data_IF_246175824938
#
_entry.id   IF_246175824938
#
_cell.length_a   1.000
_cell.length_b   1.000
_cell.length_c   1.000
_cell.angle_alpha   90.00
_cell.angle_beta   90.00
_cell.angle_gamma   90.00
#
_symmetry.space_group_name_H-M   'P 1'
#
loop_
_entity.id
_entity.type
_entity.pdbx_description
1 polymer ?
#
# COMPACT_ATOMS: atom_id res chain seq x y z
N UNK A 1 1.66 1.65 24.00
CA UNK A 1 1.19 3.10 23.91
C UNK A 1 -0.12 2.80 22.89
N UNK A 2 -1.10 3.28 23.15
CA UNK A 2 -1.87 3.04 22.04
C UNK A 2 -2.13 4.26 21.07
N UNK A 3 -2.13 4.04 19.74
CA UNK A 3 -1.77 5.15 18.87
C UNK A 3 -3.11 4.97 18.20
N UNK A 4 -3.61 6.27 18.64
CA UNK A 4 -5.09 6.68 17.56
C UNK A 4 -4.67 7.58 16.62
N UNK A 5 -5.21 6.97 15.45
CA UNK A 5 -4.88 7.12 14.34
C UNK A 5 -6.24 8.30 13.64
N UNK A 6 -5.63 9.66 14.03
CA UNK A 6 -6.68 10.84 13.19
C UNK A 6 -7.04 10.81 11.85
N UNK A 7 -7.54 10.84 10.80
CA UNK A 7 -7.16 11.24 9.68
C UNK A 7 -6.06 12.29 9.49
N UNK A 8 -5.40 12.25 8.17
CA UNK A 8 -4.39 13.02 6.94
C UNK A 8 -3.09 13.13 7.66
N UNK A 9 -2.55 13.27 8.86
CA UNK A 9 -1.53 14.11 9.37
C UNK A 9 -0.53 13.48 10.04
N UNK A 10 -0.23 12.54 10.66
CA UNK A 10 0.67 11.96 11.78
C UNK A 10 0.75 10.61 11.41
N UNK A 11 0.47 9.72 10.39
CA UNK A 11 0.63 8.49 10.61
C UNK A 11 2.10 8.05 10.03
N UNK A 12 2.81 9.07 8.88
CA UNK A 12 3.61 8.66 8.18
C UNK A 12 5.46 9.04 9.03
N UNK A 13 5.10 10.60 9.45
CA UNK A 13 6.44 11.98 9.79
C UNK A 13 7.25 10.70 10.30
N UNK A 14 7.09 9.87 11.64
CA UNK A 14 8.42 9.33 12.02
C UNK A 14 8.50 7.99 11.10
N UNK A 15 8.14 7.70 10.63
CA UNK A 15 8.39 6.25 9.54
C UNK A 15 9.20 6.82 8.42
N UNK A 16 9.10 8.02 8.04
CA UNK A 16 9.32 8.70 7.01
C UNK A 16 10.79 9.80 7.35
N UNK A 17 10.99 10.31 8.65
CA UNK A 17 12.03 10.76 9.20
C UNK A 17 13.31 9.72 9.57
N UNK A 18 12.46 7.84 9.84
CA UNK A 18 13.56 6.75 10.12
C UNK A 18 14.12 7.00 8.62
N UNK A 19 13.51 7.15 7.68
CA UNK A 19 13.42 6.51 6.25
C UNK A 19 15.13 7.58 5.76
N UNK A 20 14.51 8.80 5.77
CA UNK A 20 15.47 10.34 5.58
C UNK A 20 16.74 9.67 6.56
N UNK A 21 16.65 9.66 7.62
CA UNK A 21 18.03 9.18 8.15
C UNK A 21 18.68 8.28 7.56
N UNK A 22 17.69 6.96 7.55
CA UNK A 22 18.60 6.22 6.99
C UNK A 22 19.72 6.45 5.35
N UNK A 23 18.59 6.98 4.88
CA UNK A 23 19.18 7.56 3.48
C UNK A 23 20.17 8.57 3.13
N UNK A 24 19.92 9.27 4.03
CA UNK A 24 21.33 10.12 4.45
C UNK A 24 22.16 9.61 4.26
N UNK A 25 22.84 8.62 5.61
CA UNK A 25 23.83 8.11 5.94
C UNK A 25 23.97 7.72 5.06
N UNK A 26 22.86 6.50 3.73
CA UNK A 26 23.53 5.83 3.06
C UNK A 26 24.07 6.60 1.61
N UNK A 27 24.01 8.09 1.45
CA UNK A 27 24.26 8.70 0.76
C UNK A 27 25.52 9.31 1.16
N UNK A 28 25.93 9.73 2.50
CA UNK A 28 27.21 9.85 3.06
C UNK A 28 28.19 8.71 2.56
N UNK A 29 28.24 7.46 3.28
CA UNK A 29 28.54 6.26 3.23
C UNK A 29 29.33 5.99 1.75
N UNK A 30 28.37 6.26 1.08
CA UNK A 30 28.35 6.21 -0.52
C UNK A 30 29.38 7.12 -1.51
N UNK A 31 29.52 8.60 -0.62
CA UNK A 31 29.68 9.66 -1.01
C UNK A 31 29.15 10.51 -2.32
N UNK A 32 27.93 9.84 -2.22
CA UNK A 32 26.83 10.17 -3.19
C UNK A 32 26.48 9.22 -4.77
N UNK A 33 27.37 8.29 -4.53
CA UNK A 33 27.36 7.20 -5.11
C UNK A 33 26.34 5.88 -5.02
N UNK A 34 24.60 5.88 -5.04
CA UNK A 34 23.56 5.27 -5.06
C UNK A 34 23.52 4.51 -5.70
N UNK A 35 23.20 3.43 -5.41
CA UNK A 35 22.64 2.14 -6.48
C UNK A 35 21.04 3.04 -7.44
N UNK A 36 20.83 2.69 -8.52
CA UNK A 36 20.32 3.48 -9.44
C UNK A 36 18.41 2.82 -9.34
N UNK A 37 18.45 1.54 -8.57
CA UNK A 37 17.45 1.40 -8.12
C UNK A 37 16.58 1.83 -6.82
N UNK A 38 17.68 2.03 -6.35
CA UNK A 38 17.18 2.86 -4.71
C UNK A 38 17.07 4.08 -4.70
N UNK A 39 17.32 5.23 -5.94
CA UNK A 39 17.57 6.18 -6.27
C UNK A 39 15.63 6.17 -7.08
N UNK A 40 15.87 5.29 -7.97
CA UNK A 40 14.74 5.94 -8.76
C UNK A 40 13.16 5.07 -7.78
N UNK A 41 13.29 4.11 -6.52
CA UNK A 41 12.52 4.08 -6.02
C UNK A 41 12.21 5.55 -5.32
N UNK A 42 13.15 6.21 -4.41
CA UNK A 42 13.36 7.33 -3.82
C UNK A 42 12.14 8.49 -4.66
N UNK A 43 12.83 9.16 -5.53
CA UNK A 43 12.40 10.01 -6.35
C UNK A 43 10.73 9.33 -6.46
N UNK A 44 10.57 8.07 -7.42
CA UNK A 44 8.87 7.82 -7.13
C UNK A 44 7.95 7.95 -5.56
N UNK A 45 8.66 7.46 -4.67
CA UNK A 45 8.56 7.80 -3.26
C UNK A 45 7.99 9.07 -3.22
N UNK A 46 8.96 10.20 -3.07
CA UNK A 46 8.88 11.46 -2.74
C UNK A 46 7.76 11.99 -3.60
N UNK A 47 7.75 11.80 -5.22
CA UNK A 47 6.74 12.28 -5.92
C UNK A 47 5.97 11.59 -5.67
N UNK A 48 5.46 10.46 -5.28
CA UNK A 48 3.73 10.23 -5.20
C UNK A 48 2.97 11.09 -3.94
N UNK A 49 4.05 10.69 -2.55
CA UNK A 49 3.62 11.72 -1.34
C UNK A 49 3.42 12.97 -1.69
N UNK A 50 4.77 13.79 -2.24
CA UNK A 50 4.46 15.50 -2.69
C UNK A 50 3.29 15.29 -3.55
N UNK A 51 3.00 14.90 -4.32
CA UNK A 51 1.78 14.99 -5.49
C UNK A 51 0.48 15.27 -5.11
N UNK A 52 -0.31 16.63 -5.41
CA UNK A 52 -1.29 17.27 -5.16
C UNK A 52 -2.12 17.06 -6.03
N UNK A 53 -3.97 16.55 -6.42
CA UNK A 53 -4.62 16.04 -7.27
C UNK A 53 -5.40 16.60 -7.23
N UNK A 54 -5.82 17.58 -8.39
CA UNK A 54 -6.79 18.21 -8.23
C UNK A 54 -7.78 17.81 -9.67
N UNK A 55 -9.10 18.84 -9.43
CA UNK A 55 -9.93 18.08 -10.84
C UNK A 55 -10.20 19.61 -11.06
N UNK A 56 -10.39 19.83 -12.20
CA UNK A 56 -11.01 20.82 -12.98
C UNK A 56 -12.69 20.43 -13.39
N UNK A 57 -13.41 21.42 -12.33
CA UNK A 57 -14.62 21.90 -12.70
C UNK A 57 -15.51 21.80 -13.76
N UNK A 58 -14.78 22.50 -14.96
CA UNK A 58 -15.07 22.46 -16.40
C UNK A 58 -15.69 21.31 -16.72
N UNK A 59 -14.90 20.02 -16.73
CA UNK A 59 -14.96 18.86 -17.34
C UNK A 59 -16.34 17.75 -16.40
N UNK A 60 -16.73 17.26 -17.29
CA UNK A 60 -18.19 16.92 -16.63
C UNK A 60 -18.12 15.65 -16.17
N UNK A 61 -16.92 14.84 -15.48
CA UNK A 61 -16.77 13.64 -14.69
C UNK A 61 -15.93 14.26 -13.76
N UNK A 62 -17.15 14.18 -12.47
CA UNK A 62 -17.45 13.74 -11.31
C UNK A 62 -18.38 14.64 -10.79
N UNK A 63 -19.52 14.33 -10.20
CA UNK A 63 -20.31 14.79 -10.14
C UNK A 63 -20.75 15.35 -8.61
N UNK A 64 -19.72 14.85 -7.98
CA UNK A 64 -19.65 15.00 -6.47
C UNK A 64 -17.94 14.89 -6.42
N UNK A 65 -18.22 15.75 -4.61
CA UNK A 65 -16.67 15.73 -4.36
C UNK A 65 -16.31 14.15 -3.64
N UNK A 66 -17.32 13.33 -3.25
CA UNK A 66 -16.89 11.67 -2.80
C UNK A 66 -16.59 11.08 -4.08
N UNK A 67 -17.20 11.81 -5.28
CA UNK A 67 -16.52 10.66 -6.58
C UNK A 67 -14.86 11.16 -6.74
N UNK A 68 -14.52 12.35 -6.76
CA UNK A 68 -13.54 13.12 -6.72
C UNK A 68 -12.52 12.33 -6.17
N UNK A 69 -12.82 12.22 -4.20
CA UNK A 69 -12.57 11.89 -3.57
C UNK A 69 -11.40 10.13 -3.42
N UNK A 70 -12.77 9.33 -4.37
CA UNK A 70 -12.29 7.63 -4.89
C UNK A 70 -11.48 8.13 -6.09
N UNK A 71 -11.25 9.52 -7.18
CA UNK A 71 -10.60 9.11 -8.36
C UNK A 71 -9.38 9.80 -7.60
N UNK A 72 -9.49 10.29 -6.58
CA UNK A 72 -7.95 11.21 -6.37
C UNK A 72 -7.19 10.48 -5.63
N UNK A 73 -7.69 9.29 -4.71
CA UNK A 73 -7.20 8.14 -3.61
C UNK A 73 -6.90 7.03 -4.18
N UNK A 74 -6.94 6.37 -5.88
CA UNK A 74 -7.02 5.65 -6.66
C UNK A 74 -5.84 5.85 -7.13
N UNK A 75 -5.29 7.01 -7.94
CA UNK A 75 -4.07 7.71 -8.29
C UNK A 75 -2.96 7.65 -7.15
N UNK A 76 -3.53 8.42 -5.93
CA UNK A 76 -2.47 8.32 -5.15
C UNK A 76 -1.55 6.87 -4.99
N UNK A 77 -2.83 6.12 -4.55
CA UNK A 77 -2.69 4.29 -4.36
C UNK A 77 -1.85 4.00 -5.45
N UNK A 78 -1.97 4.76 -6.98
CA UNK A 78 -1.72 3.60 -8.35
C UNK A 78 -0.06 4.08 -8.03
N UNK A 79 0.32 5.70 -7.64
CA UNK A 79 1.50 6.02 -8.13
C UNK A 79 2.48 5.32 -6.59
N UNK A 80 2.02 4.67 -5.41
CA UNK A 80 2.10 4.26 -3.96
C UNK A 80 2.94 2.84 -4.53
N UNK A 81 2.12 2.03 -5.54
CA UNK A 81 2.53 0.65 -5.97
C UNK A 81 3.31 1.03 -7.07
N UNK A 82 3.54 2.03 -7.91
CA UNK A 82 4.56 2.08 -8.82
C UNK A 82 5.82 2.46 -8.26
N UNK A 83 6.05 2.89 -6.68
CA UNK A 83 7.27 3.06 -5.74
C UNK A 83 7.20 1.97 -4.86
N UNK A 84 6.25 0.92 -4.81
CA UNK A 84 6.34 -0.67 -4.24
C UNK A 84 7.25 -1.42 -5.17
N UNK A 85 6.57 -1.20 -6.65
CA UNK A 85 7.78 -2.20 -7.70
C UNK A 85 8.76 -1.77 -8.31
N UNK A 86 9.27 -0.37 -8.01
CA UNK A 86 10.77 0.27 -7.94
C UNK A 86 11.92 -0.40 -6.56
N UNK A 87 10.87 -0.40 -5.22
CA UNK A 87 11.62 -1.10 -4.77
C UNK A 87 11.91 -2.27 -4.66
N UNK A 88 11.04 -3.54 -5.00
CA UNK A 88 11.58 -4.32 -5.37
C UNK A 88 12.13 -5.07 -6.67
N UNK A 89 12.91 -4.18 -7.15
CA UNK A 89 13.70 -4.30 -8.11
C UNK A 89 14.80 -3.67 -7.25
N UNK A 90 14.68 -3.32 -6.39
CA UNK A 90 16.72 -2.74 -5.46
C UNK A 90 16.55 -4.00 -4.81
N UNK A 91 15.85 -4.47 -4.30
CA UNK A 91 15.80 -6.08 -3.27
C UNK A 91 16.11 -7.13 -4.58
N UNK A 92 15.83 -7.38 -5.43
CA UNK A 92 16.49 -8.05 -6.79
C UNK A 92 17.65 -8.37 -6.94
N UNK A 93 18.63 -7.15 -6.92
CA UNK A 93 19.75 -6.97 -6.86
C UNK A 93 20.13 -6.98 -5.31
N UNK A 94 19.89 -7.57 -4.30
CA UNK A 94 19.97 -8.09 -3.56
C UNK A 94 19.75 -9.31 -2.92
N UNK A 95 19.63 -10.18 -4.05
CA UNK A 95 18.99 -11.69 -3.78
C UNK A 95 18.22 -12.31 -2.80
N UNK A 96 17.63 -10.96 -2.16
CA UNK A 96 16.55 -11.06 -0.87
C UNK A 96 14.61 -11.40 -1.40
N UNK A 97 14.38 -11.56 -2.49
CA UNK A 97 13.54 -11.73 -2.90
C UNK A 97 12.91 -13.53 -3.32
N UNK A 98 11.96 -13.91 -2.96
CA UNK A 98 11.59 -15.36 -2.92
C UNK A 98 10.90 -15.86 -3.80
N UNK A 99 10.19 -15.12 -4.65
CA UNK A 99 9.21 -15.37 -5.79
C UNK A 99 9.07 -14.37 -6.81
N UNK A 100 8.23 -14.63 -8.04
CA UNK A 100 7.99 -13.47 -9.39
C UNK A 100 6.75 -12.86 -9.03
N UNK A 101 6.16 -13.14 -7.84
CA UNK A 101 4.49 -12.34 -7.91
C UNK A 101 5.32 -10.92 -6.93
N UNK A 102 4.77 -9.79 -7.54
CA UNK A 102 4.88 -8.56 -6.81
C UNK A 102 4.13 -8.52 -5.04
N UNK A 103 2.48 -9.33 -5.05
CA UNK A 103 1.79 -9.62 -4.21
C UNK A 103 2.75 -10.49 -2.98
N UNK A 104 3.42 -11.70 -2.84
CA UNK A 104 4.06 -12.45 -2.54
C UNK A 104 5.62 -12.67 -2.37
N UNK A 105 6.29 -11.50 -2.84
CA UNK A 105 7.72 -11.90 -3.45
C UNK A 105 8.96 -11.46 -1.85
N UNK A 106 8.13 -10.60 -0.95
CA UNK A 106 9.03 -10.93 0.15
C UNK A 106 9.07 -12.07 1.30
N UNK A 107 10.15 -12.76 1.19
CA UNK A 107 10.85 -13.74 2.14
C UNK A 107 9.92 -13.92 3.20
N UNK A 108 9.59 -14.86 4.05
CA UNK A 108 9.49 -14.99 5.35
C UNK A 108 10.38 -14.42 6.58
N UNK A 109 11.57 -14.50 6.51
CA UNK A 109 12.67 -13.47 7.04
C UNK A 109 12.38 -12.26 6.83
N UNK A 110 12.47 -11.57 5.72
CA UNK A 110 12.18 -9.97 5.62
C UNK A 110 10.82 -9.53 6.84
N UNK A 111 9.43 -10.66 6.00
CA UNK A 111 8.60 -10.20 6.59
C UNK A 111 8.60 -10.35 8.82
N UNK A 112 9.73 -11.05 9.33
CA UNK A 112 9.92 -11.60 10.52
C UNK A 112 10.65 -10.49 11.24
N UNK A 113 11.88 -9.81 10.19
CA UNK A 113 12.63 -9.03 10.41
C UNK A 113 11.80 -8.01 10.30
N UNK A 114 10.88 -6.97 9.58
CA UNK A 114 10.12 -5.92 9.80
C UNK A 114 9.39 -6.33 10.73
N UNK A 115 8.21 -7.19 11.28
CA UNK A 115 7.72 -7.42 12.47
C UNK A 115 8.51 -7.40 13.59
N UNK A 116 9.79 -7.87 13.81
CA UNK A 116 10.60 -7.93 15.12
C UNK A 116 11.32 -6.49 15.25
N UNK A 117 12.12 -6.33 14.17
CA UNK A 117 13.26 -5.16 14.30
C UNK A 117 12.70 -4.10 14.19
N UNK A 118 12.02 -3.48 12.68
CA UNK A 118 11.42 -2.44 12.24
C UNK A 118 10.20 -2.11 12.89
N UNK A 119 9.74 -2.49 13.64
CA UNK A 119 8.52 -2.48 14.74
C UNK A 119 7.16 -2.29 13.77
N UNK A 120 7.00 -3.15 12.92
CA UNK A 120 6.53 -3.29 11.33
C UNK A 120 4.50 -3.56 12.08
N UNK A 121 4.89 -4.63 13.44
CA UNK A 121 3.77 -5.33 14.15
C UNK A 121 2.93 -4.42 14.74
N UNK A 122 3.18 -2.96 15.25
CA UNK A 122 2.32 -1.57 15.43
C UNK A 122 1.28 -1.56 14.03
N UNK A 123 2.00 -1.01 12.92
CA UNK A 123 1.68 -1.11 11.65
C UNK A 123 0.52 -1.90 11.61
N UNK A 124 1.06 -3.07 11.51
CA UNK A 124 -0.24 -4.08 11.18
C UNK A 124 -1.27 -4.45 11.84
N UNK A 125 -0.79 -4.15 13.63
CA UNK A 125 -1.93 -3.94 14.45
C UNK A 125 -3.15 -2.89 14.44
N UNK A 126 -2.51 -1.37 13.83
CA UNK A 126 -3.36 -0.41 13.61
C UNK A 126 -3.80 -0.44 12.23
N UNK A 127 -3.47 -0.79 11.70
CA UNK A 127 -4.09 -1.36 10.07
C UNK A 127 -5.56 -1.71 10.76
N UNK A 128 -4.99 -3.37 11.25
CA UNK A 128 -6.12 -4.59 11.52
C UNK A 128 -7.06 -3.71 12.22
N UNK A 129 -7.00 -3.00 13.52
CA UNK A 129 -7.80 -2.35 14.51
C UNK A 129 -8.73 -1.34 13.66
N UNK A 130 -7.92 0.08 12.38
CA UNK A 130 -8.88 0.53 11.86
C UNK A 130 -9.77 -0.07 11.06
N UNK A 131 -9.32 -1.35 9.88
CA UNK A 131 -10.08 -2.21 9.57
C UNK A 131 -11.29 -2.55 9.67
N UNK A 132 -11.59 -3.14 11.03
CA UNK A 132 -11.91 -4.00 12.10
C UNK A 132 -13.19 -2.73 12.42
N UNK A 133 -12.61 -1.73 13.36
CA UNK A 133 -13.72 -0.70 13.45
C UNK A 133 -14.96 -0.31 12.01
N UNK A 134 -14.07 -0.20 11.22
CA UNK A 134 -14.67 1.15 10.22
C UNK A 134 -15.31 0.24 8.95
N UNK A 135 -14.61 -0.85 8.76
CA UNK A 135 -14.70 -1.45 7.35
C UNK A 135 -15.61 -2.55 8.11
N UNK A 136 -15.27 -3.64 8.77
CA UNK A 136 -15.51 -4.96 8.94
C UNK A 136 -16.34 -5.40 9.86
N UNK A 137 -16.45 -4.37 10.78
CA UNK A 137 -17.16 -4.48 11.79
C UNK A 137 -18.95 -4.04 11.82
N UNK A 138 -18.61 -2.91 10.35
CA UNK A 138 -19.98 -2.09 9.87
C UNK A 138 -20.79 -3.01 9.35
N UNK A 139 -22.23 -3.57 9.78
CA UNK A 139 -22.58 -4.56 8.13
C UNK A 139 -22.93 -3.51 6.94
N UNK A 140 -23.35 -2.48 7.00
CA UNK A 140 -23.25 -1.48 5.85
C UNK A 140 -22.16 -1.89 4.92
N UNK A 141 -20.61 -0.98 5.53
CA UNK A 141 -19.39 -1.19 4.98
C UNK A 141 -19.15 -2.62 4.54
N UNK A 142 -19.21 -3.87 5.52
CA UNK A 142 -19.19 -5.39 4.99
C UNK A 142 -19.64 -5.85 3.70
N UNK A 143 -20.94 -5.84 3.64
CA UNK A 143 -21.58 -6.27 2.71
C UNK A 143 -20.97 -5.43 1.20
N UNK A 144 -20.94 -4.12 1.37
CA UNK A 144 -20.58 -3.68 0.15
C UNK A 144 -19.41 -3.73 -0.14
N UNK A 145 -18.11 -4.02 1.08
CA UNK A 145 -16.87 -4.38 0.75
C UNK A 145 -16.60 -5.62 -0.42
N UNK A 146 -17.55 -6.46 0.75
CA UNK A 146 -17.84 -7.78 0.00
C UNK A 146 -17.78 -7.72 -1.30
N UNK A 147 -19.04 -6.83 -1.61
CA UNK A 147 -19.47 -6.20 -3.27
C UNK A 147 -18.10 -5.77 -4.03
N UNK A 148 -17.11 -5.16 -3.15
CA UNK A 148 -15.86 -4.46 -4.28
C UNK A 148 -15.16 -5.70 -4.53
N UNK A 149 -14.78 -6.74 -3.46
CA UNK A 149 -13.81 -7.56 -3.55
C UNK A 149 -14.33 -8.76 -4.45
N UNK A 150 -15.63 -8.79 -4.95
CA UNK A 150 -16.35 -9.73 -5.88
C UNK A 150 -16.09 -8.75 -7.42
N UNK A 151 -16.04 -8.07 -7.42
CA UNK A 151 -16.17 -6.91 -8.62
C UNK A 151 -14.32 -6.84 -9.16
N UNK A 152 -13.99 -6.55 -8.18
CA UNK A 152 -12.20 -6.89 -8.16
C UNK A 152 -11.92 -8.34 -8.70
N UNK A 153 -12.34 -9.40 -7.80
CA UNK A 153 -11.86 -10.89 -8.19
C UNK A 153 -12.85 -11.32 -9.92
N UNK A 154 -13.90 -10.37 -10.60
CA UNK A 154 -14.25 -10.35 -11.48
C UNK A 154 -13.21 -9.95 -12.81
N UNK A 155 -12.72 -9.35 -12.60
CA UNK A 155 -11.62 -8.17 -13.79
C UNK A 155 -10.31 -9.09 -13.13
N UNK A 156 -10.33 -9.88 -11.98
CA UNK A 156 -8.95 -10.39 -12.18
C UNK A 156 -8.49 -11.48 -13.45
N UNK A 157 -7.51 -11.48 -13.83
CA UNK A 157 -6.88 -12.18 -14.47
C UNK A 157 -6.45 -13.45 -14.41
N UNK A 158 -5.04 -13.42 -13.11
CA UNK A 158 -4.60 -14.62 -12.83
C UNK A 158 -5.23 -15.27 -11.79
N UNK A 159 -5.38 -16.56 -11.65
CA UNK A 159 -6.28 -17.53 -10.60
C UNK A 159 -5.66 -17.35 -9.71
N UNK A 160 -4.06 -16.83 -9.28
CA UNK A 160 -3.47 -16.81 -8.30
C UNK A 160 -3.98 -15.40 -7.61
N UNK A 161 -4.10 -14.20 -8.33
CA UNK A 161 -4.72 -13.40 -8.17
C UNK A 161 -6.47 -13.56 -7.42
N UNK A 162 -7.25 -14.10 -7.90
CA UNK A 162 -8.38 -14.42 -7.63
C UNK A 162 -8.78 -15.19 -6.48
N UNK A 163 -7.38 -16.36 -6.28
CA UNK A 163 -7.69 -16.65 -5.01
C UNK A 163 -7.25 -16.17 -3.51
N UNK A 164 -6.47 -15.42 -3.95
CA UNK A 164 -5.87 -13.82 -2.80
C UNK A 164 -7.53 -13.58 -2.60
N UNK A 165 -7.82 -13.06 -3.42
CA UNK A 165 -9.54 -12.37 -3.19
C UNK A 165 -10.52 -12.52 -2.79
N UNK A 166 -10.59 -14.39 -3.32
CA UNK A 166 -11.89 -15.02 -2.33
C UNK A 166 -10.91 -15.40 -0.99
N UNK A 167 -9.71 -15.27 -0.27
CA UNK A 167 -9.44 -15.14 1.14
C UNK A 167 -9.93 -13.53 1.31
N UNK A 168 -9.45 -12.63 0.81
CA UNK A 168 -9.66 -11.49 1.28
C UNK A 168 -11.07 -11.63 1.56
N UNK A 169 -12.30 -11.50 0.77
CA UNK A 169 -13.93 -11.85 0.88
C UNK A 169 -14.07 -12.99 1.96
N UNK A 170 -13.26 -14.08 1.79
CA UNK A 170 -14.07 -14.66 3.21
C UNK A 170 -13.25 -13.91 4.69
N UNK A 171 -12.03 -13.41 4.67
CA UNK A 171 -11.72 -12.45 5.82
C UNK A 171 -12.65 -11.50 6.46
N UNK A 172 -13.28 -10.76 5.11
CA UNK A 172 -14.55 -10.07 5.67
C UNK A 172 -16.18 -10.89 6.14
N UNK A 173 -16.05 -12.13 5.76
CA UNK A 173 -16.90 -12.89 6.08
C UNK A 173 -17.36 -13.34 7.44
N UNK A 174 -15.50 -14.09 7.89
CA UNK A 174 -15.27 -14.81 9.16
C UNK A 174 -14.86 -13.83 10.01
N UNK A 175 -14.29 -12.62 10.00
CA UNK A 175 -13.63 -11.66 10.90
C UNK A 175 -12.47 -11.71 11.36
N UNK A 176 -11.32 -12.61 10.36
CA UNK A 176 -10.44 -12.84 10.28
C UNK A 176 -9.40 -11.40 10.25
N UNK A 177 -7.89 -11.67 10.57
CA UNK A 177 -6.86 -10.84 10.43
C UNK A 177 -6.59 -10.82 8.77
N UNK A 178 -6.00 -9.15 8.04
CA UNK A 178 -6.00 -9.40 6.83
C UNK A 178 -4.02 -9.54 7.32
N UNK A 179 -3.46 -10.63 6.27
CA UNK A 179 -2.11 -10.64 6.37
C UNK A 179 -1.36 -9.58 5.71
N UNK A 180 -0.12 -9.53 5.34
CA UNK A 180 0.31 -8.25 4.79
C UNK A 180 0.02 -8.67 3.24
N UNK A 181 0.32 -10.05 2.43
CA UNK A 181 0.25 -10.06 1.20
C UNK A 181 -1.20 -10.07 1.02
N UNK A 182 -2.28 -10.05 1.86
CA UNK A 182 -3.57 -9.73 1.15
C UNK A 182 -3.79 -7.98 0.89
N UNK A 183 -2.84 -7.66 2.03
CA UNK A 183 -3.08 -6.12 1.49
C UNK A 183 -2.97 -5.29 0.27
N UNK A 184 -1.21 -6.41 0.16
CA UNK A 184 -0.67 -6.22 -0.94
C UNK A 184 -1.76 -6.55 -2.47
N UNK A 185 -1.98 -7.77 -2.48
CA UNK A 185 -3.12 -8.52 -3.35
C UNK A 185 -4.19 -7.59 -3.75
N UNK A 186 -4.65 -6.79 -2.58
CA UNK A 186 -5.84 -6.04 -2.75
C UNK A 186 -5.66 -4.73 -3.79
N UNK A 187 -4.66 -4.11 -2.98
CA UNK A 187 -3.71 -3.02 -3.54
C UNK A 187 -3.39 -2.99 -5.11
N UNK A 188 -2.95 -4.42 -5.39
CA UNK A 188 -2.59 -4.74 -6.81
C UNK A 188 -3.87 -4.85 -7.38
N UNK A 189 -5.10 -5.64 -7.41
CA UNK A 189 -6.26 -5.77 -7.74
C UNK A 189 -7.26 -4.76 -7.69
N UNK A 190 -6.69 -3.46 -7.03
CA UNK A 190 -7.32 -1.98 -7.18
C UNK A 190 -6.59 -1.44 -8.26
N UNK A 191 -5.72 -1.27 -8.38
CA UNK A 191 -4.32 -1.07 -9.41
C UNK A 191 -4.99 -1.35 -10.73
N UNK A 192 -4.99 -2.68 -11.09
CA UNK A 192 -4.97 -3.12 -11.91
C UNK A 192 -6.41 -2.55 -12.75
N UNK A 193 -7.55 -2.53 -11.96
CA UNK A 193 -8.67 -2.46 -12.30
C UNK A 193 -8.82 -0.88 -13.14
N UNK A 194 -8.37 0.12 -12.30
CA UNK A 194 -7.70 1.37 -12.45
C UNK A 194 -7.02 1.33 -14.05
N UNK A 195 -6.38 1.04 -14.27
CA UNK A 195 -5.32 1.05 -15.09
C UNK A 195 -5.81 0.13 -16.60
N UNK A 196 -6.45 -0.84 -16.36
CA UNK A 196 -6.47 -2.16 -17.51
C UNK A 196 -8.19 -1.90 -17.60
N UNK A 197 -8.94 -1.93 -16.88
CA UNK A 197 -10.21 -1.70 -16.86
C UNK A 197 -11.34 -0.79 -17.03
N UNK A 198 -10.44 0.60 -16.83
CA UNK A 198 -10.91 1.83 -16.56
C UNK A 198 -12.20 1.88 -15.60
N UNK A 199 -11.25 1.88 -14.18
CA UNK A 199 -12.47 1.73 -13.14
C UNK A 199 -12.93 3.25 -13.33
N UNK A 200 -14.30 3.13 -12.62
CA UNK A 200 -15.21 4.29 -12.53
C UNK A 200 -14.85 4.66 -10.77
N UNK A 201 -15.23 5.92 -10.16
CA UNK A 201 -15.60 5.69 -8.88
C UNK A 201 -16.24 5.20 -8.06
N UNK A 202 -17.13 4.38 -9.15
CA UNK A 202 -18.52 4.24 -8.79
C UNK A 202 -18.76 2.39 -8.73
N UNK A 203 -17.56 1.85 -9.24
CA UNK A 203 -17.88 0.45 -10.07
C UNK A 203 -17.22 -0.44 -8.75
N UNK A 204 -18.01 -1.30 -8.11
CA UNK A 204 -18.57 -2.72 -7.22
C UNK A 204 -18.66 -2.01 -6.04
N UNK A 205 -18.98 -0.57 -5.48
CA UNK A 205 -19.32 -0.31 -4.39
C UNK A 205 -21.00 0.56 -4.60
N UNK A 206 -21.93 0.09 -3.99
CA UNK A 206 -23.22 0.96 -3.56
C UNK A 206 -23.06 2.59 -2.70
N UNK A 207 -21.67 2.50 -2.08
CA UNK A 207 -21.68 3.67 -1.26
C UNK A 207 -20.12 4.21 -1.74
N UNK A 208 -20.11 5.10 -2.20
CA UNK A 208 -18.43 5.73 -2.49
C UNK A 208 -17.47 5.92 -0.98
N UNK A 209 -18.20 6.07 -0.02
CA UNK A 209 -17.41 6.36 1.51
C UNK A 209 -17.04 4.67 1.55
N UNK A 210 -17.48 3.67 1.36
CA UNK A 210 -17.31 2.21 1.20
C UNK A 210 -15.48 2.44 0.78
N UNK A 211 -15.70 2.33 -0.59
CA UNK A 211 -14.37 2.43 -1.75
C UNK A 211 -13.40 3.51 -0.70
N UNK A 212 -13.83 4.69 -0.72
CA UNK A 212 -13.16 5.84 -0.19
C UNK A 212 -11.93 4.72 1.14
N UNK A 213 -12.90 4.21 2.24
CA UNK A 213 -12.14 3.82 3.41
C UNK A 213 -11.19 2.44 2.98
N UNK A 214 -11.73 1.82 1.80
CA UNK A 214 -10.87 0.85 1.43
C UNK A 214 -9.27 1.18 1.25
N UNK A 215 -9.39 2.36 0.24
CA UNK A 215 -8.51 3.05 -0.42
C UNK A 215 -7.84 3.54 0.24
N UNK A 216 -8.35 4.87 1.48
CA UNK A 216 -7.32 5.17 2.21
C UNK A 216 -6.36 4.30 2.96
N UNK A 217 -7.05 3.17 3.77
CA UNK A 217 -6.16 2.29 4.66
C UNK A 217 -5.72 1.82 3.57
N UNK A 218 -5.83 1.25 2.90
CA UNK A 218 -4.78 0.21 1.50
C UNK A 218 -3.39 1.42 1.15
N UNK A 219 -3.55 2.49 0.57
CA UNK A 219 -2.84 3.65 0.59
C UNK A 219 -1.79 3.81 1.75
N UNK A 220 -2.74 4.27 3.21
CA UNK A 220 -1.22 4.44 4.05
C UNK A 220 -0.77 3.25 4.68
N UNK A 221 -1.42 2.24 4.48
CA UNK A 221 -0.68 0.62 4.89
C UNK A 221 0.77 0.58 3.47
N UNK A 222 0.45 0.94 2.12
CA UNK A 222 1.51 0.50 1.03
C UNK A 222 2.52 1.57 1.43
N UNK A 223 1.95 2.57 1.87
CA UNK A 223 2.86 3.97 2.03
C UNK A 223 4.12 3.60 3.15
N UNK A 224 3.52 3.03 4.33
CA UNK A 224 4.04 2.48 5.73
C UNK A 224 5.19 1.18 5.42
N UNK A 225 4.58 0.42 4.33
CA UNK A 225 5.51 -1.01 3.53
C UNK A 225 6.60 -0.51 3.20
N UNK A 226 6.21 0.28 2.10
CA UNK A 226 7.69 1.42 1.43
C UNK A 226 8.48 1.62 2.08
N UNK A 227 8.38 2.21 3.16
CA UNK A 227 9.33 3.41 4.29
C UNK A 227 9.80 2.17 5.02
N UNK A 228 9.14 1.12 5.66
CA UNK A 228 9.92 0.39 6.60
C UNK A 228 10.89 -0.81 5.76
N UNK A 229 10.13 -1.23 4.43
CA UNK A 229 11.01 -1.83 3.41
C UNK A 229 12.78 -1.12 3.04
N UNK A 230 12.35 -0.13 3.10
CA UNK A 230 12.83 0.77 1.92
C UNK A 230 14.31 1.15 3.52
N UNK A 231 14.01 1.36 4.45
CA UNK A 231 14.92 1.53 5.70
C UNK A 231 15.17 0.52 5.71
N UNK A 232 15.01 -0.84 5.52
CA UNK A 232 15.49 -2.07 6.19
C UNK A 232 16.76 -2.68 5.08
N UNK A 233 15.91 -1.77 3.75
CA UNK A 233 17.00 -2.27 2.45
C UNK A 233 18.57 -1.43 2.51
N UNK A 234 18.14 -0.12 3.49
CA UNK A 234 18.89 0.92 3.29
C UNK A 234 20.48 0.43 4.45
N UNK A 235 19.37 0.02 5.59
CA UNK A 235 20.28 -0.78 6.68
C UNK A 235 20.97 -1.71 6.41
N UNK A 236 20.82 -2.64 5.93
CA UNK A 236 21.26 -3.95 5.48
C UNK A 236 22.49 -3.73 4.46
N UNK A 237 22.69 -2.75 3.81
CA UNK A 237 23.86 -1.75 3.02
C UNK A 237 24.54 -1.40 3.56
N UNK A 238 24.50 -0.58 4.49
CA UNK A 238 25.44 0.21 5.39
C UNK A 238 25.72 -0.84 6.25
N UNK A 239 25.63 -2.05 6.79
CA UNK A 239 25.92 -2.95 8.01
C UNK A 239 27.29 -3.77 6.59
N UNK A 240 26.40 -3.50 5.23
CA UNK A 240 27.77 -4.17 4.55
C UNK A 240 29.05 -3.54 3.92
N UNK A 241 28.89 -2.43 4.69
CA UNK A 241 30.03 -1.53 3.89
C UNK A 241 31.09 -1.65 5.62
N UNK A 242 30.56 -1.59 6.52
CA UNK A 242 31.73 -1.63 7.97
C UNK A 242 31.89 -2.95 7.91
#
# INVERSE_FOLDING_TARGET
MSVVIKENEIIFNWFQDDYEISFEKLIESFEGEIDQDIRLFDIRLQMALSTNITFNPGFRYTNTDTSKDVSRLTLKLSNVWFSYESLLKAYDNSSLLTNRSKTTSLSEDILDELLGEYHFDIITKSFRQYHSDNIHCNSKFREDSQRYIDYLTSGATSNSQKRALHRIFNIFTNNEDMAINDVLSLVYAVRNQYVHSGESPKSGVKYFSTKIEVLKNAHDFLVLICLRLATLLIDKRLASVE
#
